data_IF_826884758142
#
_entry.id   IF_826884758142
#
_cell.length_a   1.000
_cell.length_b   1.000
_cell.length_c   1.000
_cell.angle_alpha   90.00
_cell.angle_beta   90.00
_cell.angle_gamma   90.00
#
_symmetry.space_group_name_H-M   'P 1'
#
loop_
_entity.id
_entity.type
_entity.pdbx_description
1 polymer ?
#
# COMPACT_ATOMS: atom_id res chain seq x y z
N UNK A 1 1.68 -3.11 17.59
CA UNK A 1 0.82 -2.95 16.49
C UNK A 1 -0.38 -3.23 15.96
N UNK A 2 -1.42 -2.57 15.82
CA UNK A 2 -2.76 -2.38 15.55
C UNK A 2 -3.00 -1.83 13.92
N UNK A 3 -2.33 -3.08 13.08
CA UNK A 3 -2.84 -2.12 11.67
C UNK A 3 -4.12 -2.28 11.14
N UNK A 4 -4.38 -0.95 10.61
CA UNK A 4 -5.77 -0.66 10.02
C UNK A 4 -5.66 -0.50 8.57
N UNK A 5 -7.17 -0.47 8.24
CA UNK A 5 -6.92 -0.23 6.54
C UNK A 5 -7.61 0.97 6.73
N UNK A 6 -6.82 2.33 6.39
CA UNK A 6 -7.38 3.58 6.47
C UNK A 6 -8.01 3.99 5.09
N UNK A 7 -7.96 3.52 3.89
CA UNK A 7 -8.62 3.85 2.79
C UNK A 7 -8.10 2.62 1.83
N UNK A 8 -9.20 2.40 0.91
CA UNK A 8 -9.22 1.30 0.26
C UNK A 8 -10.08 1.82 -0.99
N UNK A 9 -8.89 1.98 -2.63
CA UNK A 9 -9.28 1.97 -3.85
C UNK A 9 -8.54 1.33 -4.61
N UNK A 10 -9.07 0.81 -5.43
CA UNK A 10 -8.70 -0.29 -6.62
C UNK A 10 -8.11 -0.92 -6.08
N UNK A 11 -6.83 -1.39 -6.70
CA UNK A 11 -5.85 -2.38 -5.85
C UNK A 11 -5.08 -1.82 -4.94
N UNK A 12 -5.08 -1.05 -4.33
CA UNK A 12 -4.10 0.31 -3.28
C UNK A 12 -5.03 0.61 -2.02
N UNK A 13 -4.01 -0.12 -1.02
CA UNK A 13 -4.51 0.47 0.61
C UNK A 13 -3.66 1.13 1.31
N UNK A 14 -4.18 2.54 1.70
CA UNK A 14 -3.68 3.34 2.69
C UNK A 14 -3.72 2.98 3.81
N UNK A 15 -2.59 2.37 4.83
CA UNK A 15 -2.28 1.56 6.31
C UNK A 15 -2.01 2.02 7.22
N UNK A 16 -2.45 2.15 8.39
CA UNK A 16 -1.75 2.60 9.40
C UNK A 16 -1.49 1.44 10.45
N UNK A 17 -0.18 1.62 11.53
CA UNK A 17 0.43 0.99 12.30
C UNK A 17 -0.68 1.58 13.32
N UNK A 18 -1.43 2.35 13.66
CA UNK A 18 -1.79 2.58 15.07
C UNK A 18 -1.04 3.25 15.90
N UNK A 19 0.36 3.68 15.41
CA UNK A 19 1.31 4.14 15.97
C UNK A 19 2.62 5.80 15.63
N UNK A 20 1.53 6.01 14.42
CA UNK A 20 1.39 6.86 13.86
C UNK A 20 2.27 6.96 12.26
N UNK A 21 2.67 5.58 11.94
CA UNK A 21 3.10 5.04 10.63
C UNK A 21 2.54 4.59 9.79
N UNK A 22 2.66 5.23 8.50
CA UNK A 22 1.47 5.22 7.14
C UNK A 22 2.31 4.69 6.06
N UNK A 23 1.70 3.43 5.47
CA UNK A 23 2.08 2.88 4.30
C UNK A 23 0.89 2.75 3.36
N UNK A 24 1.99 2.39 2.07
CA UNK A 24 0.10 2.13 0.82
C UNK A 24 0.92 0.65 0.39
N UNK A 25 -0.21 -0.53 0.11
CA UNK A 25 -0.09 -1.58 -0.24
C UNK A 25 -0.28 -1.67 -1.74
N UNK A 26 -0.15 -2.61 -2.46
CA UNK A 26 -0.94 -2.78 -3.14
C UNK A 26 -1.66 -4.42 -2.75
N UNK A 27 -2.77 -4.67 -3.04
CA UNK A 27 -4.21 -5.93 -2.62
C UNK A 27 -4.56 -6.41 -3.78
N UNK A 28 -4.43 -7.85 -3.72
CA UNK A 28 -4.89 -8.32 -5.52
C UNK A 28 -5.22 -9.77 -4.96
N UNK A 29 -5.95 -10.64 -5.50
CA UNK A 29 -6.30 -12.10 -5.63
C UNK A 29 -5.68 -12.94 -4.08
N UNK A 30 -6.13 -11.77 -3.23
CA UNK A 30 -5.70 -12.75 -1.96
C UNK A 30 -4.48 -12.18 -1.53
N UNK A 31 -3.48 -12.20 -1.99
CA UNK A 31 -1.81 -10.99 -1.69
C UNK A 31 -1.92 -9.71 -1.56
N UNK A 32 -0.82 -9.42 -0.90
CA UNK A 32 -0.44 -8.10 -0.71
C UNK A 32 0.71 -8.12 -1.22
N UNK A 33 1.57 -7.05 -1.45
CA UNK A 33 2.31 -6.39 -2.30
C UNK A 33 3.59 -5.39 -1.76
N UNK A 34 4.26 -5.04 -1.74
CA UNK A 34 5.28 -4.03 -1.41
C UNK A 34 5.24 -3.12 -2.50
N UNK A 35 4.95 -1.76 -1.98
CA UNK A 35 5.22 -0.91 -2.90
C UNK A 35 6.22 -0.08 -2.59
N UNK A 36 6.90 -0.95 -1.74
CA UNK A 36 8.46 0.14 -1.29
C UNK A 36 9.85 -0.87 -1.76
N UNK A 37 10.74 -0.28 -1.69
CA UNK A 37 11.89 -0.85 -2.07
C UNK A 37 12.03 -1.24 -3.64
N UNK A 38 13.42 -2.25 -3.20
CA UNK A 38 13.66 -2.71 -5.07
C UNK A 38 13.23 -4.05 -5.25
N UNK A 39 13.04 -4.72 -4.30
CA UNK A 39 11.84 -6.25 -3.94
C UNK A 39 10.68 -6.09 -3.62
N UNK A 40 9.79 -6.63 -4.61
CA UNK A 40 8.94 -6.74 -4.26
C UNK A 40 8.18 -7.83 -3.35
N UNK A 41 8.59 -7.62 -2.25
CA UNK A 41 7.49 -8.56 -1.31
C UNK A 41 6.41 -8.64 -1.59
N UNK A 42 5.95 -9.72 -1.02
CA UNK A 42 4.52 -10.02 -1.15
C UNK A 42 4.28 -11.10 0.16
N UNK A 43 3.04 -11.34 0.46
CA UNK A 43 2.24 -12.03 1.54
C UNK A 43 0.81 -12.35 1.71
N UNK A 44 -0.07 -13.37 1.84
CA UNK A 44 -1.12 -13.26 1.99
C UNK A 44 -1.72 -12.06 2.82
N UNK A 45 -2.93 -11.70 2.18
CA UNK A 45 -4.03 -10.54 3.05
C UNK A 45 -4.15 -10.59 4.02
N UNK A 46 -3.63 -10.39 4.73
CA UNK A 46 -3.83 -10.52 6.49
C UNK A 46 -3.25 -9.34 7.03
N UNK A 47 -3.13 -8.84 8.28
CA UNK A 47 -2.63 -7.71 9.15
C UNK A 47 -1.12 -8.31 9.21
N UNK A 48 -0.69 -9.34 9.71
CA UNK A 48 0.81 -10.23 9.48
C UNK A 48 1.17 -9.49 8.62
N UNK A 49 0.54 -10.20 6.98
CA UNK A 49 0.79 -10.03 5.93
C UNK A 49 1.40 -8.63 4.94
N UNK A 50 0.03 -7.78 5.66
CA UNK A 50 0.42 -6.32 5.48
C UNK A 50 1.40 -5.59 6.41
N UNK A 51 1.78 -6.05 6.86
CA UNK A 51 3.01 -5.71 8.23
C UNK A 51 4.74 -6.17 7.53
N UNK A 52 4.75 -7.16 7.17
CA UNK A 52 5.25 -7.86 6.85
C UNK A 52 5.70 -7.41 5.20
N UNK A 53 4.96 -7.28 4.16
CA UNK A 53 5.40 -6.41 2.93
C UNK A 53 5.67 -4.98 3.19
N UNK A 54 5.09 -4.63 4.25
CA UNK A 54 6.08 -2.84 4.43
C UNK A 54 7.32 -3.07 4.84
N UNK A 55 7.67 -3.88 5.74
CA UNK A 55 8.80 -3.98 6.57
C UNK A 55 9.40 -2.96 7.37
N UNK A 56 10.50 -2.73 7.46
CA UNK A 56 11.49 -1.80 8.10
C UNK A 56 11.48 -0.34 7.58
N UNK A 57 11.32 -0.74 5.83
CA UNK A 57 11.46 0.66 4.83
C UNK A 57 10.61 1.32 4.37
N UNK A 58 9.63 0.45 4.53
CA UNK A 58 8.09 1.18 3.97
C UNK A 58 7.27 2.30 4.78
N UNK A 59 7.05 2.25 5.90
CA UNK A 59 6.63 2.81 6.39
C UNK A 59 7.01 4.79 6.39
N UNK A 60 5.84 6.07 6.63
CA UNK A 60 6.18 6.88 6.32
C UNK A 60 5.33 7.72 6.84
N UNK A 61 5.29 9.10 6.99
CA UNK A 61 4.66 9.92 7.76
C UNK A 61 3.30 10.17 7.17
N UNK A 62 2.09 10.40 7.63
CA UNK A 62 1.05 10.48 7.07
C UNK A 62 1.27 10.97 5.76
N UNK A 63 0.62 12.25 5.86
CA UNK A 63 1.21 13.27 4.73
C UNK A 63 1.85 12.44 2.87
N UNK A 64 2.71 12.40 3.26
CA UNK A 64 3.79 11.12 2.65
C UNK A 64 3.23 10.28 1.89
N UNK A 65 2.65 8.92 2.67
CA UNK A 65 1.87 8.08 2.70
C UNK A 65 0.79 8.54 1.73
N UNK A 66 -0.09 9.62 1.98
CA UNK A 66 -1.48 9.87 1.48
C UNK A 66 -0.68 10.60 0.04
N UNK A 67 0.00 11.34 -0.32
CA UNK A 67 0.85 11.60 -1.63
C UNK A 67 1.10 10.56 -2.50
N UNK A 68 1.65 9.82 -1.93
CA UNK A 68 2.01 8.35 -2.56
C UNK A 68 0.83 7.82 -3.44
N UNK A 69 -0.18 7.30 -2.10
CA UNK A 69 -1.44 6.69 -2.37
C UNK A 69 -2.12 7.41 -3.70
N UNK A 70 -2.33 8.72 -3.60
CA UNK A 70 -3.20 9.63 -4.84
C UNK A 70 -2.44 9.22 -6.36
N UNK A 71 -0.66 9.36 -5.96
CA UNK A 71 0.03 9.18 -7.46
C UNK A 71 -0.59 7.93 -7.78
N UNK A 72 -0.52 6.94 -7.17
CA UNK A 72 -0.74 5.03 -7.37
C UNK A 72 -1.71 5.84 -8.18
N UNK A 73 -2.93 5.45 -7.52
CA UNK A 73 -4.27 6.01 -8.30
C UNK A 73 -4.56 6.82 -9.11
N UNK A 74 -3.76 7.79 -9.41
CA UNK A 74 -3.84 8.61 -10.86
C UNK A 74 -2.88 8.09 -12.24
N UNK A 75 -2.06 7.20 -11.44
CA UNK A 75 -1.25 6.72 -12.51
C UNK A 75 -1.77 5.87 -13.29
N UNK A 76 -2.51 4.88 -12.37
CA UNK A 76 -3.50 3.68 -12.47
C UNK A 76 -4.43 4.36 -13.79
N UNK A 77 -5.27 5.18 -13.81
CA UNK A 77 -6.42 5.65 -14.50
C UNK A 77 -5.54 6.71 -15.48
N UNK A 78 -4.52 6.89 -15.29
CA UNK A 78 -3.87 7.32 -16.73
C UNK A 78 -3.63 5.45 -17.50
N UNK A 79 -2.68 4.90 -16.98
CA UNK A 79 -2.52 3.66 -18.08
C UNK A 79 -4.44 2.96 -18.37
N UNK A 80 -4.84 2.68 -17.53
CA UNK A 80 -6.67 2.24 -18.04
C UNK A 80 -7.09 2.87 -19.44
N UNK A 81 -6.54 4.17 -19.37
CA UNK A 81 -7.32 5.41 -20.62
C UNK A 81 -6.52 5.49 -21.90
N UNK A 82 -5.11 4.70 -21.85
CA UNK A 82 -4.03 4.48 -22.92
C UNK A 82 -4.33 2.80 -23.24
N UNK A 83 -5.09 1.50 -23.01
CA UNK A 83 -5.21 0.62 -23.17
C UNK A 83 -6.44 0.51 -23.63
N UNK A 84 -7.58 1.11 -24.32
CA UNK A 84 -8.81 1.48 -24.51
C UNK A 84 -8.60 1.77 -26.17
#
# INVERSE_FOLDING_TARGET
MRLSILRDDGQYRLISDGEGRYAVIEARAGQVYSLHGRQRREAADSAEGMAAVVGTDGWRAKATAERRFREMRRREDRYSRLVW
#
